data_IF_738606902837
#
_entry.id   IF_738606902837
#
_cell.length_a   1.000
_cell.length_b   1.000
_cell.length_c   1.000
_cell.angle_alpha   90.00
_cell.angle_beta   90.00
_cell.angle_gamma   90.00
#
_symmetry.space_group_name_H-M   'P 1'
#
loop_
_entity.id
_entity.type
_entity.pdbx_description
1 polymer ?
#
# COMPACT_ATOMS: atom_id res chain seq x y z
N UNK A 1 9.14 -22.46 5.45
CA UNK A 1 7.60 -22.19 5.11
C UNK A 1 7.55 -22.29 3.23
N UNK A 2 7.17 -23.08 2.72
CA UNK A 2 7.48 -23.29 1.37
C UNK A 2 6.82 -21.82 0.59
N UNK A 3 7.63 -21.60 -0.87
CA UNK A 3 6.90 -20.17 -1.61
C UNK A 3 5.67 -19.77 -1.57
N UNK A 4 5.18 -20.77 -2.15
CA UNK A 4 3.80 -20.84 -1.91
C UNK A 4 3.13 -20.32 -0.82
N UNK A 5 3.51 -20.60 0.35
CA UNK A 5 2.57 -20.26 1.28
C UNK A 5 3.09 -18.51 1.97
N UNK A 6 4.21 -18.38 1.74
CA UNK A 6 5.00 -16.86 1.59
C UNK A 6 3.98 -15.50 0.72
N UNK A 7 4.25 -16.70 -0.46
CA UNK A 7 2.71 -15.59 -1.41
C UNK A 7 2.08 -15.55 -1.29
N UNK A 8 1.30 -16.28 -0.55
CA UNK A 8 -0.53 -16.25 -0.08
C UNK A 8 0.00 -15.51 1.11
N UNK A 9 0.40 -15.20 2.07
CA UNK A 9 0.74 -14.23 3.46
C UNK A 9 0.89 -12.82 2.60
N UNK A 10 1.83 -12.69 1.12
CA UNK A 10 2.19 -11.20 1.09
C UNK A 10 0.92 -10.51 0.51
N UNK A 11 0.05 -11.80 -0.45
CA UNK A 11 -1.44 -11.19 -1.41
C UNK A 11 -2.36 -10.74 -0.12
N UNK A 12 -2.34 -11.36 0.83
CA UNK A 12 -3.20 -10.77 2.17
C UNK A 12 -2.68 -9.74 2.90
N UNK A 13 -1.44 -9.74 3.20
CA UNK A 13 -0.52 -8.06 3.21
C UNK A 13 -0.68 -7.32 2.65
N UNK A 14 -0.61 -7.35 1.30
CA UNK A 14 -1.06 -6.19 0.33
C UNK A 14 -2.52 -5.68 0.20
N UNK A 15 -3.08 -6.49 0.32
CA UNK A 15 -5.12 -6.72 0.44
C UNK A 15 -5.32 -5.82 1.86
N UNK A 16 -4.54 -6.15 3.21
CA UNK A 16 -4.37 -4.84 4.22
C UNK A 16 -3.52 -4.09 4.11
N UNK A 17 -2.66 -4.12 3.33
CA UNK A 17 -1.66 -2.64 3.18
C UNK A 17 -2.14 -1.35 2.45
N UNK A 18 -3.54 -2.02 1.84
CA UNK A 18 -3.89 -1.61 0.70
C UNK A 18 -5.21 -0.89 0.93
N UNK A 19 -6.05 -1.43 2.02
CA UNK A 19 -7.22 -0.98 2.48
C UNK A 19 -6.72 -0.13 3.67
N UNK A 20 -6.00 0.07 4.69
CA UNK A 20 -5.06 0.81 5.33
C UNK A 20 -4.66 1.72 5.13
N UNK A 21 -3.82 1.83 3.47
CA UNK A 21 -3.09 3.12 2.97
C UNK A 21 -4.36 4.36 2.36
N UNK A 22 -4.80 3.59 1.18
CA UNK A 22 -6.30 4.49 1.55
C UNK A 22 -6.91 5.07 2.06
N UNK A 23 -7.68 4.35 3.06
CA UNK A 23 -8.15 4.66 4.71
C UNK A 23 -7.35 5.85 4.65
N UNK A 24 -6.06 5.88 4.83
CA UNK A 24 -5.16 6.67 5.56
C UNK A 24 -5.47 8.15 4.86
N UNK A 25 -5.42 7.97 3.38
CA UNK A 25 -4.70 8.78 2.54
C UNK A 25 -6.56 9.81 2.25
N UNK A 26 -7.46 9.16 2.59
CA UNK A 26 -8.50 9.85 2.75
C UNK A 26 -8.86 10.85 4.00
N UNK A 27 -8.55 9.77 5.02
CA UNK A 27 -8.94 10.19 6.66
C UNK A 27 -7.99 11.68 6.57
N UNK A 28 -6.45 11.58 5.80
CA UNK A 28 -5.89 12.63 5.82
C UNK A 28 -5.66 13.94 5.29
N UNK A 29 -6.75 13.41 4.31
CA UNK A 29 -7.32 14.77 3.49
C UNK A 29 -8.67 15.20 3.91
N UNK A 30 -9.31 14.56 4.66
CA UNK A 30 -10.43 15.22 5.37
C UNK A 30 -10.56 15.45 6.31
N UNK A 31 -8.88 16.16 7.01
CA UNK A 31 -8.68 16.97 7.86
C UNK A 31 -8.82 18.72 7.26
N UNK A 32 -8.30 19.10 5.82
CA UNK A 32 -8.47 19.98 5.41
C UNK A 32 -9.65 20.37 4.84
N UNK A 33 -9.79 21.60 4.17
CA UNK A 33 -10.84 22.19 4.03
C UNK A 33 -11.22 22.02 2.81
N UNK A 34 -12.38 22.45 1.38
CA UNK A 34 -12.19 21.80 -0.13
C UNK A 34 -11.27 22.58 -0.89
N UNK A 35 -10.46 22.00 -1.21
CA UNK A 35 -9.08 22.46 -2.35
C UNK A 35 -9.18 21.54 -3.73
N UNK A 36 -9.28 21.94 -4.44
CA UNK A 36 -8.77 20.76 -5.74
C UNK A 36 -7.15 20.29 -5.84
N UNK A 37 -6.43 21.43 -5.38
CA UNK A 37 -4.99 21.91 -5.40
C UNK A 37 -4.49 20.33 -4.30
N UNK A 38 -4.86 20.35 -3.21
CA UNK A 38 -4.92 19.38 -2.46
C UNK A 38 -5.29 17.87 -2.79
N UNK A 39 -6.52 18.30 -3.16
CA UNK A 39 -7.19 16.85 -3.70
C UNK A 39 -6.00 15.99 -4.82
N UNK A 40 -5.81 16.90 -5.59
CA UNK A 40 -4.77 16.44 -6.65
C UNK A 40 -3.56 15.86 -5.82
N UNK A 41 -2.97 16.48 -4.97
CA UNK A 41 -1.79 16.07 -4.30
C UNK A 41 -1.49 15.17 -3.74
N UNK A 42 -2.92 15.18 -2.73
CA UNK A 42 -3.22 13.97 -1.83
C UNK A 42 -3.15 12.43 -2.63
N UNK A 43 -4.13 12.61 -3.86
CA UNK A 43 -4.34 11.39 -4.56
C UNK A 43 -3.43 10.91 -6.06
N UNK A 44 -2.86 12.06 -6.23
CA UNK A 44 -1.35 12.16 -7.23
C UNK A 44 -0.39 11.22 -6.22
N UNK A 45 0.05 11.63 -5.50
CA UNK A 45 0.92 10.97 -4.11
C UNK A 45 0.98 9.56 -3.61
N UNK A 46 -0.57 9.65 -2.95
CA UNK A 46 -1.27 8.48 -2.42
C UNK A 46 -1.16 7.50 -3.45
N UNK A 47 -1.59 7.79 -4.18
CA UNK A 47 -1.85 6.58 -5.78
C UNK A 47 -0.86 6.01 -6.28
N UNK A 48 -0.22 6.87 -6.49
CA UNK A 48 1.57 6.28 -6.75
C UNK A 48 2.73 5.87 -5.93
N UNK A 49 2.83 5.99 -4.18
CA UNK A 49 3.82 6.20 -3.70
C UNK A 49 3.50 4.96 -2.87
N UNK A 50 2.11 3.73 -2.67
CA UNK A 50 1.82 2.84 -2.10
C UNK A 50 2.66 1.97 -2.27
N UNK A 51 3.25 1.82 -3.66
CA UNK A 51 3.92 0.57 -3.89
C UNK A 51 5.68 0.50 -3.08
N UNK A 52 6.37 1.50 -2.72
CA UNK A 52 7.34 1.99 -1.96
C UNK A 52 7.25 1.38 -0.60
N UNK A 53 6.41 1.30 0.46
CA UNK A 53 6.27 0.47 1.61
C UNK A 53 5.84 -1.16 1.11
N UNK A 54 5.56 -1.48 -0.02
CA UNK A 54 5.32 -3.10 0.14
C UNK A 54 6.44 -3.69 -0.55
N UNK A 55 7.62 -3.21 -1.06
CA UNK A 55 8.99 -3.39 -1.65
C UNK A 55 9.31 -4.46 -0.92
N UNK A 56 9.64 -4.54 0.49
CA UNK A 56 10.31 -5.06 1.52
C UNK A 56 9.58 -6.63 1.32
N UNK A 57 8.41 -6.49 1.11
CA UNK A 57 6.93 -7.47 1.63
C UNK A 57 7.59 -8.58 0.52
N UNK A 58 7.29 -7.73 -0.91
CA UNK A 58 7.56 -8.63 -2.07
C UNK A 58 8.83 -9.20 -2.44
N UNK A 59 9.95 -9.31 -1.69
CA UNK A 59 11.52 -9.54 -1.48
C UNK A 59 11.74 -10.41 -0.80
N UNK A 60 11.02 -9.90 0.51
CA UNK A 60 10.62 -11.20 1.56
C UNK A 60 9.77 -12.86 0.53
N UNK A 61 8.61 -12.41 0.16
CA UNK A 61 8.20 -13.34 -0.65
C UNK A 61 8.43 -13.86 -1.86
N UNK A 62 9.43 -13.81 -2.50
CA UNK A 62 10.11 -14.42 -3.14
C UNK A 62 11.30 -14.73 -3.17
N UNK A 63 12.01 -14.19 -1.78
CA UNK A 63 13.37 -15.19 -0.83
C UNK A 63 12.92 -16.68 -0.97
N UNK A 64 11.81 -17.43 -1.34
CA UNK A 64 11.70 -18.92 -0.75
C UNK A 64 11.41 -19.72 -2.31
N UNK A 65 12.07 -18.82 -3.27
CA UNK A 65 12.41 -19.57 -4.18
C UNK A 65 13.71 -20.67 -4.39
N UNK A 66 14.02 -21.56 -3.32
CA UNK A 66 14.77 -22.29 -3.25
C UNK A 66 14.05 -23.70 -3.78
#
# INVERSE_FOLDING_TARGET
>A
MGGRTRRFIAMIGVLVFLTAWIWAVIALRGLFGPNMLLDLLFFAVGGIGWGVPLYPLFKWAESGKD
#
